data_IF_229356780832
#
_entry.id   IF_229356780832
#
_cell.length_a   1.000
_cell.length_b   1.000
_cell.length_c   1.000
_cell.angle_alpha   90.00
_cell.angle_beta   90.00
_cell.angle_gamma   90.00
#
_symmetry.space_group_name_H-M   'P 1'
#
loop_
_entity.id
_entity.type
_entity.pdbx_description
1 polymer ?
#
# COMPACT_ATOMS: atom_id res chain seq x y z
N UNK A 1 -6.35 26.73 14.52
CA UNK A 1 -7.46 26.29 13.13
C UNK A 1 -6.77 25.76 11.86
N UNK A 2 -5.43 26.12 11.68
CA UNK A 2 -4.80 25.96 10.41
C UNK A 2 -4.60 24.36 10.42
N UNK A 3 -4.06 23.34 11.34
CA UNK A 3 -4.24 21.85 11.80
C UNK A 3 -5.59 21.75 10.48
N UNK A 4 -6.37 22.32 11.07
CA UNK A 4 -7.68 21.62 10.79
C UNK A 4 -7.88 21.77 9.14
N UNK A 5 -7.35 22.64 8.36
CA UNK A 5 -7.13 23.00 7.03
C UNK A 5 -6.34 21.48 6.61
N UNK A 6 -5.15 21.70 7.28
CA UNK A 6 -4.08 20.20 6.71
C UNK A 6 -4.88 19.12 6.48
N UNK A 7 -5.40 18.87 7.76
CA UNK A 7 -6.22 17.90 7.92
C UNK A 7 -7.21 17.49 6.83
N UNK A 8 -8.51 18.12 6.69
CA UNK A 8 -8.90 17.89 5.64
C UNK A 8 -8.50 17.74 4.03
N UNK A 9 -7.43 18.46 3.74
CA UNK A 9 -6.67 18.64 2.37
C UNK A 9 -5.74 17.02 2.73
N UNK A 10 -5.30 16.80 3.60
CA UNK A 10 -5.15 15.31 3.72
C UNK A 10 -6.04 14.45 3.35
N UNK A 11 -6.74 14.09 4.21
CA UNK A 11 -8.13 13.57 3.81
C UNK A 11 -8.67 13.32 2.21
N UNK A 12 -8.76 14.71 2.15
CA UNK A 12 -9.81 14.50 0.17
C UNK A 12 -8.56 14.27 -0.46
N UNK A 13 -7.09 14.57 -0.45
CA UNK A 13 -6.16 14.13 -1.20
C UNK A 13 -5.93 12.87 -1.11
N UNK A 14 -5.88 12.05 0.24
CA UNK A 14 -6.15 10.68 0.43
C UNK A 14 -7.41 10.00 -0.20
N UNK A 15 -8.44 10.56 -0.23
CA UNK A 15 -9.96 10.02 -1.21
C UNK A 15 -8.95 9.94 -2.24
N UNK A 16 -9.06 11.04 -3.16
CA UNK A 16 -9.08 11.38 -4.12
C UNK A 16 -7.83 10.52 -4.72
N UNK A 17 -6.85 10.11 -3.83
CA UNK A 17 -5.70 9.32 -4.79
C UNK A 17 -5.94 7.68 -4.34
N UNK A 18 -7.23 7.36 -3.10
CA UNK A 18 -7.55 5.14 -3.19
C UNK A 18 -8.05 5.30 -4.28
N UNK A 19 -9.16 6.40 -5.13
CA UNK A 19 -10.16 6.16 -6.47
C UNK A 19 -8.89 6.11 -7.34
N UNK A 20 -7.72 7.00 -7.76
CA UNK A 20 -6.98 7.20 -8.52
C UNK A 20 -5.99 5.74 -8.59
N UNK A 21 -5.94 5.09 -7.85
CA UNK A 21 -4.62 3.83 -7.24
C UNK A 21 -5.64 2.83 -8.33
N UNK A 22 -7.40 3.08 -8.61
CA UNK A 22 -7.99 1.95 -8.96
C UNK A 22 -7.22 1.12 -10.27
N UNK A 23 -7.12 2.09 -11.45
CA UNK A 23 -6.61 2.10 -12.61
C UNK A 23 -5.29 1.62 -12.40
N UNK A 24 -4.33 2.03 -12.03
CA UNK A 24 -3.03 1.78 -11.65
C UNK A 24 -2.47 0.22 -10.97
N UNK A 25 -3.18 -0.08 -10.75
CA UNK A 25 -3.31 -1.69 -9.50
C UNK A 25 -3.71 -2.40 -11.06
N UNK A 26 -5.08 -2.10 -11.07
CA UNK A 26 -5.25 -3.18 -12.08
C UNK A 26 -4.08 -2.82 -13.53
N UNK A 27 -3.27 -1.68 -14.02
CA UNK A 27 -2.44 -2.28 -14.88
C UNK A 27 -1.10 -2.59 -14.54
N UNK A 28 -0.78 -2.60 -12.66
CA UNK A 28 0.62 -2.92 -12.49
C UNK A 28 0.57 -4.20 -11.79
N UNK A 29 -0.49 -4.52 -12.09
CA UNK A 29 -0.83 -6.46 -11.18
C UNK A 29 -0.18 -7.38 -11.89
N UNK A 30 0.61 -8.23 -10.82
CA UNK A 30 0.99 -9.54 -11.64
C UNK A 30 -0.26 -10.57 -12.21
N UNK A 31 -0.53 -11.25 -13.18
CA UNK A 31 -1.57 -11.62 -13.68
C UNK A 31 -2.16 -13.28 -12.61
N UNK A 32 -1.45 -13.33 -12.12
CA UNK A 32 -1.81 -14.48 -11.15
C UNK A 32 -2.35 -13.98 -9.52
N UNK A 33 -2.45 -12.85 -9.34
CA UNK A 33 -3.06 -11.75 -8.17
C UNK A 33 -4.30 -11.83 -8.64
N UNK A 34 -5.24 -11.80 -7.08
CA UNK A 34 -6.57 -11.36 -7.39
C UNK A 34 -6.78 -9.88 -7.33
N UNK A 35 -7.64 -9.43 -8.43
CA UNK A 35 -7.41 -7.55 -8.29
C UNK A 35 -7.83 -7.02 -6.84
N UNK A 36 -8.63 -7.67 -6.29
CA UNK A 36 -9.43 -7.19 -5.14
C UNK A 36 -8.29 -6.97 -4.09
N UNK A 37 -7.74 -8.46 -4.01
CA UNK A 37 -6.66 -8.53 -2.69
C UNK A 37 -5.26 -7.72 -2.87
N UNK A 38 -5.16 -7.36 -3.94
CA UNK A 38 -3.65 -6.30 -4.70
C UNK A 38 -3.78 -5.37 -4.64
N UNK A 39 -5.33 -4.56 -4.45
CA UNK A 39 -6.13 -3.29 -3.92
C UNK A 39 -5.75 -3.16 -2.63
N UNK A 40 -6.84 -4.12 -1.49
CA UNK A 40 -6.40 -4.04 -0.18
C UNK A 40 -5.27 -3.99 0.32
N UNK A 41 -3.98 -4.97 -0.37
CA UNK A 41 -2.72 -4.55 0.65
C UNK A 41 -2.14 -3.38 0.43
N UNK A 42 -2.11 -2.75 -1.08
CA UNK A 42 -2.20 -1.18 -1.28
C UNK A 42 -2.27 -0.48 -0.38
N UNK A 43 -3.43 -0.28 -0.35
CA UNK A 43 -4.41 1.00 0.45
C UNK A 43 -4.29 0.81 1.51
N UNK A 44 -3.93 -0.74 2.83
CA UNK A 44 -3.45 -0.82 3.73
C UNK A 44 -2.05 -0.32 4.06
N UNK A 45 -1.27 -0.38 3.18
CA UNK A 45 0.31 -0.23 3.29
C UNK A 45 0.17 1.23 3.14
N UNK A 46 -0.33 1.74 1.60
CA UNK A 46 -0.39 3.20 1.98
C UNK A 46 -0.93 4.14 3.16
N UNK A 47 -2.10 3.42 3.63
CA UNK A 47 -2.57 4.34 4.47
C UNK A 47 -2.02 4.45 6.04
N UNK A 48 -1.09 2.94 6.47
CA UNK A 48 -0.14 2.99 7.64
C UNK A 48 1.08 3.62 6.93
N UNK A 49 1.66 3.41 6.40
CA UNK A 49 2.79 4.67 5.83
C UNK A 49 2.61 6.06 6.01
N UNK A 50 1.48 6.52 5.14
CA UNK A 50 0.69 7.83 4.88
C UNK A 50 0.69 8.42 6.73
N UNK A 51 -0.37 7.81 7.46
CA UNK A 51 0.21 8.04 8.66
C UNK A 51 1.03 7.52 9.67
N UNK A 52 1.69 7.20 9.77
CA UNK A 52 2.67 7.05 10.30
C UNK A 52 4.01 8.65 9.90
N UNK A 53 4.07 8.48 8.45
CA UNK A 53 4.49 9.69 7.87
C UNK A 53 4.26 10.88 8.71
N UNK A 54 2.95 11.58 8.32
CA UNK A 54 2.24 12.62 8.85
C UNK A 54 2.53 12.39 10.27
N UNK A 55 1.86 11.67 11.07
CA UNK A 55 2.08 11.97 12.44
C UNK A 55 3.42 11.85 12.58
N UNK A 56 4.39 11.56 12.62
CA UNK A 56 5.74 11.55 12.65
C UNK A 56 5.96 13.16 12.71
N UNK A 57 5.98 13.96 10.97
CA UNK A 57 5.78 15.23 11.52
C UNK A 57 5.20 16.13 11.79
N UNK A 58 3.73 15.89 12.65
CA UNK A 58 2.97 16.66 13.31
C UNK A 58 3.69 16.49 15.13
N UNK A 59 3.91 15.30 15.01
CA UNK A 59 4.66 15.24 16.38
C UNK A 59 6.02 15.62 16.67
N UNK A 60 6.94 15.76 15.45
CA UNK A 60 8.34 16.97 15.73
C UNK A 60 7.73 18.31 15.34
N UNK A 61 6.83 18.77 14.54
CA UNK A 61 6.29 19.67 14.90
C UNK A 61 6.04 20.49 16.22
N UNK A 62 5.22 20.11 17.01
CA UNK A 62 4.75 20.17 18.29
C UNK A 62 5.60 19.66 19.37
N UNK A 63 6.60 19.12 19.31
CA UNK A 63 7.22 18.51 20.45
C UNK A 63 8.58 19.26 20.07
N UNK A 64 9.30 19.66 19.30
CA UNK A 64 10.39 19.14 19.00
C UNK A 64 10.85 21.10 18.20
N UNK A 65 9.92 21.34 17.42
CA UNK A 65 9.80 22.51 16.63
C UNK A 65 8.75 23.34 16.21
N UNK A 66 8.06 23.48 17.65
CA UNK A 66 7.46 24.80 17.83
C UNK A 66 7.11 25.48 16.47
N UNK A 67 8.02 26.32 16.04
CA UNK A 67 7.85 27.15 15.20
C UNK A 67 7.87 26.80 13.44
N UNK A 68 7.69 25.96 13.27
CA UNK A 68 7.59 25.05 11.87
C UNK A 68 7.01 25.46 11.10
N UNK A 69 6.78 26.62 10.28
CA UNK A 69 6.06 27.38 9.63
C UNK A 69 4.98 26.45 8.62
N UNK A 70 4.35 26.00 9.50
CA UNK A 70 2.99 24.80 9.22
C UNK A 70 1.67 25.87 8.28
N UNK A 71 1.79 27.08 8.40
CA UNK A 71 0.73 27.81 7.97
C UNK A 71 1.12 28.91 6.72
N UNK A 72 2.09 28.19 5.93
CA UNK A 72 2.40 28.80 4.58
C UNK A 72 2.07 27.27 3.86
N UNK A 73 1.14 27.93 3.03
CA UNK A 73 0.28 26.72 1.70
C UNK A 73 1.45 26.24 1.01
N UNK A 74 2.85 26.68 0.83
CA UNK A 74 3.93 25.92 0.13
C UNK A 74 4.43 25.31 1.40
N UNK A 75 4.78 25.01 2.41
CA UNK A 75 4.84 24.11 3.58
C UNK A 75 4.26 22.82 3.66
N UNK A 76 2.67 23.13 3.59
CA UNK A 76 1.54 22.22 3.39
C UNK A 76 1.79 21.68 1.95
N UNK A 77 2.20 21.84 1.03
CA UNK A 77 2.36 21.14 0.04
C UNK A 77 3.53 19.90 0.03
N UNK A 78 4.63 20.93 0.28
CA UNK A 78 6.05 19.68 0.42
C UNK A 78 5.76 18.78 1.43
N UNK A 79 5.11 19.16 2.67
CA UNK A 79 4.44 17.99 3.85
C UNK A 79 3.47 16.84 3.16
N UNK A 80 2.81 17.19 1.89
CA UNK A 80 1.78 16.56 1.67
C UNK A 80 2.56 15.74 0.66
N UNK A 81 3.88 15.92 0.00
CA UNK A 81 4.44 15.50 -1.01
C UNK A 81 5.59 14.73 -0.77
N UNK A 82 5.97 14.99 0.84
CA UNK A 82 6.78 13.97 1.73
C UNK A 82 6.25 12.70 2.56
N UNK A 83 4.68 13.16 2.42
CA UNK A 83 4.38 12.21 2.77
C UNK A 83 3.67 10.92 1.85
N UNK A 84 3.00 11.90 1.19
CA UNK A 84 2.50 10.66 -0.53
C UNK A 84 3.33 10.16 -1.04
N UNK A 85 4.17 10.86 -1.46
CA UNK A 85 5.28 10.16 -2.51
C UNK A 85 6.23 8.66 -2.21
N UNK A 86 6.44 9.01 -0.72
CA UNK A 86 7.62 7.90 -0.62
C UNK A 86 6.26 6.99 0.30
N UNK A 87 4.84 7.07 0.46
CA UNK A 87 4.07 6.14 0.93
C UNK A 87 3.86 5.31 -0.47
N UNK A 88 3.38 6.16 -1.58
CA UNK A 88 2.93 5.61 -2.27
C UNK A 88 4.15 4.73 -3.37
N UNK A 89 5.50 5.50 -3.33
CA UNK A 89 6.87 4.28 -3.76
C UNK A 89 6.54 3.14 -2.70
N UNK A 90 6.07 2.93 -2.03
CA UNK A 90 6.47 1.86 -0.78
C UNK A 90 5.61 0.81 -1.28
N UNK A 91 4.02 1.55 -1.35
CA UNK A 91 3.23 0.20 -1.50
C UNK A 91 3.14 -0.15 -3.14
N UNK A 92 3.59 0.74 -3.98
CA UNK A 92 3.82 0.11 -5.30
C UNK A 92 5.01 -0.90 -5.46
N UNK A 93 5.92 -0.87 -4.68
CA UNK A 93 6.85 -1.62 -4.63
C UNK A 93 6.32 -2.84 -3.55
N UNK A 94 5.56 -2.94 -3.36
CA UNK A 94 5.11 -3.86 -2.53
C UNK A 94 4.41 -4.76 -3.44
N UNK A 95 3.36 -4.02 -4.26
CA UNK A 95 2.50 -5.22 -5.32
C UNK A 95 3.26 -5.27 -6.40
N UNK A 96 4.26 -4.66 -6.60
CA UNK A 96 5.16 -5.39 -7.80
C UNK A 96 5.73 -6.71 -7.36
N UNK A 97 6.03 -6.28 -5.93
CA UNK A 97 7.14 -8.12 -5.56
C UNK A 97 6.21 -9.47 -5.96
N UNK A 98 6.57 -10.20 -6.39
CA UNK A 98 5.99 -11.37 -6.95
C UNK A 98 5.57 -12.18 -5.54
N UNK A 99 4.17 -12.51 -5.09
CA UNK A 99 3.84 -13.62 -4.52
C UNK A 99 4.50 -14.57 -3.96
N UNK A 100 4.64 -14.55 -2.48
CA UNK A 100 5.48 -15.72 -1.90
C UNK A 100 4.81 -17.24 -2.55
N UNK A 101 6.27 -17.96 -3.58
CA UNK A 101 5.37 -19.17 -4.35
C UNK A 101 5.24 -20.10 -2.76
N UNK A 102 4.17 -21.23 -3.03
CA UNK A 102 3.84 -21.76 -1.74
C UNK A 102 4.79 -22.76 -1.78
N UNK A 103 4.85 -23.00 -0.77
CA UNK A 103 6.50 -24.14 -0.32
C UNK A 103 6.39 -25.59 -1.16
N UNK A 104 7.11 -26.14 -1.68
CA UNK A 104 7.19 -27.30 -2.37
C UNK A 104 6.00 -28.03 -1.39
N UNK A 105 5.20 -29.24 -1.89
CA UNK A 105 4.84 -30.07 -1.61
C UNK A 105 5.13 -31.36 -1.25
N UNK A 106 6.76 -31.07 -1.48
CA UNK A 106 7.66 -32.20 -1.19
C UNK A 106 7.93 -32.65 -0.05
N UNK A 107 7.67 -31.37 0.75
CA UNK A 107 8.07 -31.99 2.37
C UNK A 107 6.28 -31.72 3.03
N UNK A 108 5.06 -32.30 2.69
CA UNK A 108 3.81 -32.42 2.90
C UNK A 108 3.48 -33.59 3.94
N UNK A 109 3.44 -34.17 4.80
CA UNK A 109 3.11 -34.79 5.50
C UNK A 109 1.73 -36.29 4.26
N UNK A 110 2.50 -37.28 4.72
CA UNK A 110 1.97 -38.38 3.65
C UNK A 110 0.62 -38.50 3.46
N UNK A 111 -0.16 -37.73 4.66
CA UNK A 111 -2.14 -37.85 4.50
C UNK A 111 -2.60 -36.46 3.92
N UNK A 112 -1.59 -35.68 3.01
CA UNK A 112 -2.21 -34.51 2.10
C UNK A 112 -2.29 -35.03 0.71
N UNK A 113 -3.35 -35.44 0.18
CA UNK A 113 -4.37 -35.80 -1.01
C UNK A 113 -4.31 -34.55 -1.77
N UNK A 114 -3.42 -34.52 -3.16
CA UNK A 114 -3.29 -33.68 -4.05
C UNK A 114 -4.69 -33.43 -4.81
N UNK A 115 -5.69 -32.46 -4.31
CA UNK A 115 -6.90 -31.92 -4.91
C UNK A 115 -6.40 -31.27 -6.50
N UNK A 116 -6.30 -31.67 -7.16
CA UNK A 116 -7.54 -31.62 -8.57
C UNK A 116 -6.37 -30.82 -9.53
N UNK A 117 -5.41 -31.21 -9.88
CA UNK A 117 -4.29 -31.21 -11.41
C UNK A 117 -4.08 -32.34 -12.04
N UNK A 118 -2.93 -33.35 -11.22
CA UNK A 118 -2.24 -34.25 -11.69
C UNK A 118 -2.85 -35.48 -12.29
N UNK A 119 -4.06 -35.39 -11.89
CA UNK A 119 -4.91 -36.58 -12.42
C UNK A 119 -4.91 -36.83 -14.32
N UNK A 120 -5.40 -35.61 -14.55
CA UNK A 120 -5.16 -35.59 -16.00
C UNK A 120 -3.77 -35.98 -16.69
N UNK A 121 -2.56 -36.37 -16.22
CA UNK A 121 -1.56 -36.30 -16.94
C UNK A 121 -1.57 -38.02 -16.87
N UNK A 122 -1.74 -38.33 -16.32
CA UNK A 122 -1.59 -40.01 -16.07
C UNK A 122 -2.75 -41.15 -16.76
N UNK A 123 -3.88 -40.24 -17.29
CA UNK A 123 -4.61 -40.80 -18.32
C UNK A 123 -4.15 -41.21 -19.83
N UNK A 124 -2.93 -40.57 -19.92
CA UNK A 124 -2.84 -40.15 -21.82
C UNK A 124 -1.54 -40.57 -21.83
N UNK A 125 -1.31 -41.67 -20.67
CA UNK A 125 -0.25 -42.57 -21.13
C UNK A 125 -0.22 -43.90 -20.67
#
# INVERSE_FOLDING_TARGET
MFATWLWIAFVALWGIALIAFIPHVRRNRHPESRPVGAYLSFVTVFSVAAYLIFGAILAIATGVWPGMPLGNWLAAIIVLLIVFVPSFLLATAMIRRRPPKAPPLDDAPPHVVPTGREKRRNEER
#
